data_IF_718592554651
#
_entry.id   IF_718592554651
#
_cell.length_a   1.000
_cell.length_b   1.000
_cell.length_c   1.000
_cell.angle_alpha   90.00
_cell.angle_beta   90.00
_cell.angle_gamma   90.00
#
_symmetry.space_group_name_H-M   'P 1'
#
loop_
_entity.id
_entity.type
_entity.pdbx_description
1 polymer ?
#
# COMPACT_ATOMS: atom_id res chain seq x y z
N UNK A 1 -13.03 -28.53 2.77
CA UNK A 1 -12.68 -27.21 3.47
C UNK A 1 -12.60 -26.91 4.43
N UNK A 2 -11.98 -27.03 5.73
CA UNK A 2 -12.41 -26.72 7.07
C UNK A 2 -12.57 -25.51 7.33
N UNK A 3 -13.58 -25.33 7.67
CA UNK A 3 -13.96 -23.75 8.02
C UNK A 3 -13.34 -22.97 9.23
N UNK A 4 -12.32 -23.87 9.80
CA UNK A 4 -11.58 -23.45 11.40
C UNK A 4 -10.36 -22.66 10.94
N UNK A 5 -9.81 -23.60 9.47
CA UNK A 5 -8.80 -22.60 8.40
C UNK A 5 -9.12 -20.78 8.35
N UNK A 6 -10.29 -20.91 7.15
CA UNK A 6 -10.79 -19.73 6.89
C UNK A 6 -11.20 -18.52 8.27
N UNK A 7 -11.40 -19.02 9.47
CA UNK A 7 -11.65 -18.46 10.56
C UNK A 7 -10.19 -17.71 11.50
N UNK A 8 -9.34 -18.37 10.96
CA UNK A 8 -8.25 -18.34 11.51
C UNK A 8 -7.08 -17.36 10.37
N UNK A 9 -7.46 -17.34 9.10
CA UNK A 9 -6.92 -16.76 8.31
C UNK A 9 -7.40 -15.37 8.31
N UNK A 10 -8.92 -15.20 8.52
CA UNK A 10 -9.57 -14.19 9.12
C UNK A 10 -9.43 -13.43 9.95
N UNK A 11 -8.63 -14.07 11.19
CA UNK A 11 -8.33 -13.66 11.86
C UNK A 11 -6.94 -12.99 12.30
N UNK A 12 -6.04 -13.19 11.50
CA UNK A 12 -5.14 -13.11 10.81
C UNK A 12 -4.61 -11.40 10.45
N UNK A 13 -6.14 -11.45 9.72
CA UNK A 13 -6.24 -10.07 8.85
C UNK A 13 -6.60 -9.14 9.83
N UNK A 14 -7.17 -9.45 10.51
CA UNK A 14 -8.15 -8.56 11.30
C UNK A 14 -7.10 -7.84 12.54
N UNK A 15 -6.04 -8.62 13.19
CA UNK A 15 -5.31 -8.61 14.26
C UNK A 15 -4.18 -9.03 13.98
N UNK A 16 -3.51 -7.80 14.19
CA UNK A 16 -2.13 -7.15 14.05
C UNK A 16 -1.57 -7.31 15.69
N UNK A 17 -0.24 -7.68 15.80
CA UNK A 17 0.60 -7.58 16.74
C UNK A 17 0.96 -5.86 16.54
N UNK A 18 1.64 -5.57 17.65
CA UNK A 18 2.27 -4.43 17.94
C UNK A 18 4.02 -4.23 16.85
N UNK A 19 4.10 -5.79 16.95
CA UNK A 19 5.34 -6.27 16.23
C UNK A 19 5.53 -5.97 14.71
N UNK A 20 4.31 -6.98 14.17
CA UNK A 20 4.26 -7.12 13.15
C UNK A 20 3.73 -5.42 12.15
N UNK A 21 2.62 -4.38 13.09
CA UNK A 21 2.78 -3.19 12.62
C UNK A 21 4.21 -2.03 12.43
N UNK A 22 5.13 -2.25 13.31
CA UNK A 22 6.50 -2.15 13.13
C UNK A 22 7.38 -2.87 12.32
N UNK A 23 6.89 -4.16 11.74
CA UNK A 23 7.80 -4.60 11.00
C UNK A 23 7.36 -4.37 9.03
N UNK A 24 6.00 -4.09 9.34
CA UNK A 24 5.01 -3.45 7.72
C UNK A 24 5.56 -2.35 7.63
N UNK A 25 5.86 -1.31 9.03
CA UNK A 25 6.22 -0.27 8.43
C UNK A 25 7.84 0.07 7.98
N UNK A 26 8.53 -1.15 8.86
CA UNK A 26 10.24 -0.44 8.14
C UNK A 26 10.10 -1.55 7.03
N UNK A 27 9.31 -2.56 6.58
CA UNK A 27 9.39 -3.34 5.04
C UNK A 27 9.00 -2.08 4.07
N UNK A 28 8.18 -1.36 4.65
CA UNK A 28 7.31 -0.18 3.27
C UNK A 28 8.32 0.72 2.95
N UNK A 29 8.75 1.00 4.26
CA UNK A 29 9.74 2.48 3.99
C UNK A 29 10.96 1.47 3.29
N UNK A 30 11.75 0.78 3.33
CA UNK A 30 12.88 0.17 2.97
C UNK A 30 12.34 -0.19 1.68
N UNK A 31 11.37 -0.56 1.13
CA UNK A 31 10.76 -0.46 -0.11
C UNK A 31 10.59 0.38 -1.13
N UNK A 32 9.62 1.31 -0.12
CA UNK A 32 9.48 2.55 -1.06
C UNK A 32 10.62 3.44 -1.23
N UNK A 33 12.05 3.58 -0.56
CA UNK A 33 12.74 3.96 -0.70
C UNK A 33 13.60 3.30 -1.86
N UNK A 34 14.23 2.18 -1.84
CA UNK A 34 15.24 1.45 -2.75
C UNK A 34 14.13 1.74 -4.40
N UNK A 35 12.63 1.43 -4.57
CA UNK A 35 11.60 1.95 -5.60
C UNK A 35 12.12 3.00 -6.07
N UNK A 36 12.04 4.06 -5.04
CA UNK A 36 12.55 5.59 -5.64
C UNK A 36 14.25 5.92 -5.85
N UNK A 37 15.20 4.23 -5.84
CA UNK A 37 16.41 4.71 -5.84
C UNK A 37 16.98 5.39 -4.89
N UNK A 38 16.53 5.93 -3.59
CA UNK A 38 17.01 6.37 -2.51
C UNK A 38 17.89 5.25 -1.27
N UNK A 39 19.31 6.25 -1.50
CA UNK A 39 20.30 5.32 -0.16
C UNK A 39 19.14 6.00 0.85
N UNK A 40 19.72 5.40 2.62
CA UNK A 40 18.97 5.83 3.54
C UNK A 40 19.50 7.07 4.06
N UNK A 41 21.06 8.00 3.63
CA UNK A 41 20.91 9.06 3.47
C UNK A 41 20.65 10.11 2.99
N UNK A 42 19.97 9.81 1.73
CA UNK A 42 18.98 10.35 0.80
C UNK A 42 18.03 10.80 1.30
N UNK A 43 17.09 9.44 1.78
CA UNK A 43 15.60 9.48 2.32
C UNK A 43 16.23 10.06 4.10
N UNK A 44 17.32 10.40 4.63
CA UNK A 44 17.36 10.98 6.02
C UNK A 44 17.26 12.07 5.36
N UNK A 45 18.30 12.70 4.10
CA UNK A 45 18.19 14.33 3.94
C UNK A 45 16.69 15.14 3.50
N UNK A 46 16.20 13.81 2.70
CA UNK A 46 14.95 14.60 2.34
C UNK A 46 13.75 14.70 2.90
N UNK A 47 13.65 13.67 4.28
CA UNK A 47 13.05 13.84 5.44
C UNK A 47 13.38 14.88 6.22
N UNK A 48 14.59 15.48 6.18
CA UNK A 48 15.27 16.00 7.35
C UNK A 48 15.19 15.68 8.56
N UNK A 49 15.70 13.91 8.66
CA UNK A 49 15.79 13.72 9.94
C UNK A 49 16.91 12.72 9.61
N UNK A 50 17.86 12.25 11.14
CA UNK A 50 18.85 11.87 10.86
C UNK A 50 19.19 10.15 10.29
N UNK A 51 20.04 10.26 9.49
CA UNK A 51 20.78 8.99 9.30
C UNK A 51 20.73 7.65 9.85
N UNK A 52 20.76 7.77 10.97
CA UNK A 52 20.80 6.43 12.34
C UNK A 52 19.42 6.25 12.93
N UNK A 53 18.76 7.29 12.84
CA UNK A 53 17.03 7.05 12.79
C UNK A 53 16.59 6.67 12.05
N UNK A 54 16.44 6.96 10.24
CA UNK A 54 16.26 5.77 9.35
C UNK A 54 16.59 4.50 9.48
N UNK A 55 17.73 4.42 9.81
CA UNK A 55 18.36 2.59 10.39
C UNK A 55 17.71 2.05 10.88
N UNK A 56 17.53 2.70 11.66
CA UNK A 56 17.17 2.32 13.46
C UNK A 56 15.55 1.62 13.14
N UNK A 57 14.70 3.07 11.93
CA UNK A 57 13.73 2.46 12.24
C UNK A 57 13.17 1.18 11.01
N UNK A 58 13.90 1.00 9.90
CA UNK A 58 13.84 0.14 9.09
C UNK A 58 14.40 -1.40 9.23
N UNK A 59 15.28 -1.48 10.80
CA UNK A 59 15.54 -2.45 10.93
C UNK A 59 14.35 -2.76 12.67
N UNK A 60 13.80 -2.10 12.57
CA UNK A 60 11.95 -2.11 13.59
C UNK A 60 12.76 -2.06 14.75
N UNK A 61 13.53 -1.12 15.30
CA UNK A 61 14.48 -0.94 16.39
C UNK A 61 13.68 0.30 16.79
N UNK A 62 13.26 1.19 16.32
CA UNK A 62 12.40 2.46 16.79
C UNK A 62 11.23 2.72 15.87
N UNK A 63 10.77 3.16 17.35
CA UNK A 63 9.19 3.74 16.51
C UNK A 63 9.19 5.17 16.54
N UNK A 64 8.81 6.04 14.52
CA UNK A 64 8.83 7.29 14.58
C UNK A 64 7.40 7.70 15.11
N UNK A 65 7.85 9.17 15.18
CA UNK A 65 6.31 10.10 15.67
C UNK A 65 5.71 10.06 14.73
N UNK A 66 4.40 10.69 14.99
CA UNK A 66 3.52 11.06 13.54
C UNK A 66 4.26 11.96 12.75
N UNK A 67 4.60 13.40 13.75
CA UNK A 67 5.63 14.17 12.62
C UNK A 67 6.82 13.77 11.90
N UNK A 68 7.66 12.32 12.73
CA UNK A 68 8.79 11.72 11.92
C UNK A 68 7.83 10.98 10.70
N UNK A 69 6.89 10.34 10.68
CA UNK A 69 6.19 9.62 9.80
C UNK A 69 5.49 10.66 8.77
N UNK A 70 5.22 11.56 9.13
CA UNK A 70 4.52 12.97 7.77
C UNK A 70 5.78 13.14 7.04
N UNK A 71 7.03 13.41 7.45
CA UNK A 71 8.09 13.83 7.16
C UNK A 71 8.64 12.63 5.49
N UNK A 72 8.95 11.17 6.66
CA UNK A 72 9.42 10.26 6.13
C UNK A 72 8.11 10.06 4.41
N UNK A 73 6.97 10.16 5.00
CA UNK A 73 5.47 9.78 3.73
C UNK A 73 5.63 11.12 3.00
N UNK A 74 5.89 12.13 3.18
CA UNK A 74 6.32 13.28 1.93
C UNK A 74 7.62 13.13 1.39
N UNK A 75 8.75 12.54 1.54
CA UNK A 75 9.90 12.46 1.38
C UNK A 75 10.14 11.09 0.31
N UNK A 76 8.78 10.54 0.34
CA UNK A 76 8.25 9.16 -0.25
C UNK A 76 7.28 9.80 -1.14
N UNK A 77 6.57 10.80 -1.58
CA UNK A 77 5.59 10.85 -2.13
C UNK A 77 4.55 10.32 -2.32
N UNK A 78 4.61 9.68 -0.64
CA UNK A 78 3.18 9.22 -0.52
C UNK A 78 1.99 9.97 0.52
N UNK A 79 0.87 9.09 0.68
CA UNK A 79 0.06 9.32 1.57
C UNK A 79 1.05 8.40 3.62
N UNK A 80 0.41 8.81 4.30
CA UNK A 80 1.45 8.36 5.60
C UNK A 80 0.30 6.83 5.97
N UNK A 81 -0.91 6.85 5.41
CA UNK A 81 -1.71 5.68 5.40
C UNK A 81 -0.86 3.92 4.36
N UNK A 82 -0.11 5.16 3.36
CA UNK A 82 0.63 3.77 2.79
C UNK A 82 1.51 3.43 2.86
N UNK A 83 2.12 3.60 3.94
CA UNK A 83 3.57 3.22 5.09
C UNK A 83 3.02 2.07 5.96
N UNK A 84 1.98 2.08 6.29
CA UNK A 84 1.14 0.78 6.67
C UNK A 84 0.04 -0.27 6.00
N UNK A 85 0.38 -0.30 4.05
CA UNK A 85 -0.24 -1.17 3.77
C UNK A 85 -0.03 -2.60 3.56
N UNK A 86 -0.39 -3.44 4.31
CA UNK A 86 -0.03 -4.90 3.68
C UNK A 86 0.11 -5.40 1.97
N UNK A 87 0.40 -6.33 1.75
CA UNK A 87 0.52 -7.25 0.34
C UNK A 87 -0.83 -7.54 -0.17
N UNK A 88 -1.51 -7.94 1.41
CA UNK A 88 -2.97 -8.13 1.03
C UNK A 88 -4.07 -7.06 0.95
N UNK A 89 -4.15 -5.80 1.48
CA UNK A 89 -4.67 -4.69 1.10
C UNK A 89 -4.22 -4.36 0.15
N UNK A 90 -3.13 -4.20 -0.65
CA UNK A 90 -2.89 -3.80 -2.20
C UNK A 90 -3.20 -5.04 -3.09
N UNK A 91 -2.98 -6.21 -2.60
CA UNK A 91 -4.20 -6.71 -3.60
C UNK A 91 -5.43 -6.88 -3.80
N UNK A 92 -6.26 -6.83 -2.48
CA UNK A 92 -7.47 -6.54 -2.82
C UNK A 92 -8.37 -5.14 -3.36
N UNK A 93 -7.15 -4.14 -3.23
CA UNK A 93 -7.33 -2.61 -3.73
C UNK A 93 -7.17 -3.13 -5.67
N UNK A 94 -5.58 -4.11 -5.92
CA UNK A 94 -5.63 -3.95 -7.45
C UNK A 94 -6.86 -5.08 -7.53
N UNK A 95 -7.40 -5.99 -7.03
CA UNK A 95 -8.56 -6.71 -7.65
C UNK A 95 -9.82 -5.84 -7.84
N UNK A 96 -10.34 -4.93 -6.92
CA UNK A 96 -11.00 -3.46 -6.96
C UNK A 96 -11.21 -2.92 -8.70
N UNK A 97 -9.92 -2.95 -8.05
CA UNK A 97 -9.33 -2.01 -9.46
C UNK A 97 -9.87 -2.22 -10.75
N UNK A 98 -9.07 -3.93 -11.12
CA UNK A 98 -9.86 -4.42 -11.92
C UNK A 98 -10.86 -4.89 -12.25
N UNK A 99 -11.33 -5.04 -11.27
CA UNK A 99 -13.47 -5.85 -11.52
C UNK A 99 -13.55 -4.07 -11.92
N UNK A 100 -13.32 -3.12 -11.25
CA UNK A 100 -14.30 -1.35 -11.69
C UNK A 100 -14.02 -1.51 -13.23
N UNK A 101 -12.69 -1.54 -13.96
CA UNK A 101 -12.11 -1.47 -14.72
C UNK A 101 -13.03 -2.24 -16.07
N UNK A 102 -12.75 -3.58 -15.60
CA UNK A 102 -13.81 -5.00 -16.49
C UNK A 102 -15.47 -3.89 -16.61
N UNK A 103 -15.95 -3.53 -15.73
CA UNK A 103 -17.41 -3.26 -15.71
C UNK A 103 -17.33 -1.88 -16.23
N UNK A 104 -16.32 -1.16 -16.08
CA UNK A 104 -16.34 0.40 -17.53
C UNK A 104 -16.60 -0.12 -18.46
N UNK A 105 -15.41 -1.22 -19.01
CA UNK A 105 -15.71 -1.94 -20.22
C UNK A 105 -16.70 -2.37 -21.21
N UNK A 106 -17.38 -3.62 -19.66
CA UNK A 106 -18.42 -3.59 -20.04
C UNK A 106 -19.28 -2.92 -20.67
N UNK A 107 -20.04 -2.06 -19.65
CA UNK A 107 -20.91 -0.61 -19.90
C UNK A 107 -20.74 -0.37 -21.49
N UNK A 108 -19.70 0.35 -21.49
CA UNK A 108 -19.36 0.91 -22.87
C UNK A 108 -19.55 0.36 -23.84
N UNK A 109 -19.36 -1.05 -24.18
CA UNK A 109 -19.56 -1.94 -24.84
C UNK A 109 -21.01 -2.16 -25.49
N UNK A 110 -21.79 -1.90 -24.19
CA UNK A 110 -23.30 -2.14 -24.09
C UNK A 110 -23.85 -1.09 -24.65
N UNK A 111 -23.29 0.10 -24.42
CA UNK A 111 -23.51 1.63 -24.72
C UNK A 111 -23.51 1.94 -26.41
N UNK A 112 -22.58 1.13 -26.73
CA UNK A 112 -22.01 1.37 -28.34
C UNK A 112 -22.66 0.24 -29.30
N UNK A 113 -23.09 -0.74 -28.64
CA UNK A 113 -23.94 -1.94 -29.38
C UNK A 113 -25.15 -1.30 -29.55
N UNK A 114 -25.98 -0.85 -28.14
CA UNK A 114 -27.44 -0.03 -28.53
C UNK A 114 -27.01 1.11 -29.53
N UNK A 115 -26.14 1.61 -29.31
CA UNK A 115 -26.34 2.94 -30.39
C UNK A 115 -26.12 2.39 -31.86
N UNK A 116 -25.39 1.34 -31.95
CA UNK A 116 -25.41 0.83 -33.35
C UNK A 116 -26.63 0.45 -33.92
N UNK A 117 -27.37 -0.37 -33.02
CA UNK A 117 -28.62 -0.99 -33.35
C UNK A 117 -29.52 0.30 -33.66
N UNK A 118 -29.63 1.23 -32.56
CA UNK A 118 -30.45 2.14 -33.36
C UNK A 118 -30.14 3.02 -33.91
N UNK A 119 -29.08 3.68 -34.31
CA UNK A 119 -28.56 4.77 -35.54
C UNK A 119 -28.02 4.13 -36.78
N UNK A 120 -27.47 3.07 -37.00
CA UNK A 120 -26.58 2.03 -38.38
C UNK A 120 -27.33 1.12 -38.71
N UNK A 121 -28.46 0.68 -38.47
CA UNK A 121 -29.50 -0.25 -38.75
C UNK A 121 -30.62 0.91 -39.58
#
# INVERSE_FOLDING_TARGET
>A
MDNSNRIIFISKRIIMTGEEVRSTLARNIKKLRTQKGYSQALLAEKADISLPFISSIEQSVKWPYPDTLAKIASALEVEVSYLFSTEESENQNREFSITMIKNLVEYQKKALNEFGETYLT
#
